data_IF_152540153014
#
_entry.id   IF_152540153014
#
_cell.length_a   1.000
_cell.length_b   1.000
_cell.length_c   1.000
_cell.angle_alpha   90.00
_cell.angle_beta   90.00
_cell.angle_gamma   90.00
#
_symmetry.space_group_name_H-M   'P 1'
#
loop_
_entity.id
_entity.type
_entity.pdbx_description
1 polymer ?
#
# COMPACT_ATOMS: atom_id res chain seq x y z
N UNK A 1 -54.69 -16.67 18.83
CA UNK A 1 -54.91 -15.84 20.10
C UNK A 1 -54.63 -15.57 20.88
N UNK A 2 -53.90 -15.24 21.10
CA UNK A 2 -52.62 -13.75 20.32
C UNK A 2 -51.15 -14.14 20.76
N UNK A 3 -50.32 -13.60 19.18
CA UNK A 3 -49.02 -13.67 19.21
C UNK A 3 -48.22 -11.92 20.01
N UNK A 4 -47.57 -11.95 20.63
CA UNK A 4 -47.04 -11.07 21.30
C UNK A 4 -45.78 -11.04 20.58
N UNK A 5 -45.81 -9.35 19.80
CA UNK A 5 -44.85 -8.91 19.14
C UNK A 5 -43.99 -8.28 19.91
N UNK A 6 -42.56 -8.26 20.26
CA UNK A 6 -41.57 -7.43 20.16
C UNK A 6 -40.73 -6.63 19.20
N UNK A 7 -41.19 -5.34 18.59
CA UNK A 7 -40.82 -4.12 19.24
C UNK A 7 -39.16 -3.63 18.27
N UNK A 8 -39.13 -2.89 17.83
CA UNK A 8 -38.90 -1.73 16.78
C UNK A 8 -37.87 -1.32 17.49
N UNK A 9 -36.05 -1.23 17.49
CA UNK A 9 -35.16 -0.25 18.03
C UNK A 9 -34.95 0.93 17.22
N UNK A 10 -35.20 2.26 18.03
CA UNK A 10 -35.08 3.26 17.78
C UNK A 10 -33.74 3.78 17.35
N UNK A 11 -33.06 4.09 16.55
CA UNK A 11 -31.76 4.46 15.98
C UNK A 11 -31.33 5.71 17.05
N UNK A 12 -30.27 5.97 17.60
CA UNK A 12 -29.51 7.32 17.80
C UNK A 12 -28.82 7.97 16.98
N UNK A 13 -29.10 9.25 17.61
CA UNK A 13 -28.37 10.35 16.79
C UNK A 13 -27.24 10.13 16.31
N UNK A 14 -26.41 10.41 15.31
CA UNK A 14 -25.29 10.51 15.11
C UNK A 14 -24.72 11.90 15.10
N UNK A 15 -24.41 12.13 16.46
CA UNK A 15 -23.76 13.51 16.28
C UNK A 15 -22.11 14.06 15.55
N UNK A 16 -22.14 14.43 14.50
CA UNK A 16 -20.74 14.73 13.64
C UNK A 16 -19.82 15.69 14.88
N UNK A 17 -18.93 14.74 14.93
CA UNK A 17 -17.70 15.31 15.56
C UNK A 17 -17.03 16.30 14.48
N UNK A 18 -16.98 17.48 14.32
CA UNK A 18 -16.10 18.36 13.57
C UNK A 18 -14.87 18.13 14.20
N UNK A 19 -13.62 18.01 13.41
CA UNK A 19 -12.36 17.38 13.83
C UNK A 19 -11.77 18.79 13.81
N UNK A 20 -11.32 20.04 13.92
CA UNK A 20 -10.55 21.18 14.27
C UNK A 20 -9.45 20.92 13.98
N UNK A 21 -8.98 20.75 13.15
CA UNK A 21 -7.51 20.57 12.95
C UNK A 21 -6.36 21.83 13.90
N UNK A 22 -5.60 22.07 14.92
CA UNK A 22 -4.93 22.89 15.04
C UNK A 22 -3.52 22.79 14.21
N UNK A 23 -3.66 24.02 13.64
CA UNK A 23 -2.81 24.57 12.68
C UNK A 23 -1.33 24.81 13.30
N UNK A 24 -0.42 24.46 13.60
CA UNK A 24 0.94 24.13 13.99
C UNK A 24 1.68 25.73 13.12
N UNK A 25 1.72 26.92 14.35
CA UNK A 25 2.57 28.17 13.96
C UNK A 25 4.23 27.91 13.91
N UNK A 26 4.45 27.59 12.59
CA UNK A 26 5.79 28.07 12.46
C UNK A 26 6.05 29.05 11.30
N UNK A 27 7.01 30.45 11.65
CA UNK A 27 7.96 31.18 11.14
C UNK A 27 7.35 32.10 9.88
N UNK A 28 6.90 33.12 10.09
CA UNK A 28 6.91 33.77 8.54
C UNK A 28 8.01 34.50 8.13
N UNK A 29 8.83 34.02 7.71
CA UNK A 29 9.54 34.97 6.75
C UNK A 29 9.62 34.95 5.67
N UNK A 30 8.22 36.39 4.95
CA UNK A 30 7.67 36.55 3.80
C UNK A 30 8.53 36.89 2.83
N UNK A 31 9.06 36.45 1.98
CA UNK A 31 9.08 36.68 0.31
C UNK A 31 7.81 36.26 -0.39
N UNK A 32 7.32 37.21 -1.71
CA UNK A 32 6.32 36.77 -2.10
C UNK A 32 5.92 35.63 -2.91
N UNK A 33 5.54 34.55 -2.33
CA UNK A 33 5.38 33.41 -3.41
C UNK A 33 4.59 34.13 -4.41
N UNK A 34 5.21 33.71 -5.83
CA UNK A 34 4.49 33.98 -6.65
C UNK A 34 2.99 32.70 -6.64
N UNK A 35 2.58 32.85 -6.95
CA UNK A 35 0.85 32.47 -6.94
C UNK A 35 1.84 31.41 -8.44
N UNK A 36 1.84 30.44 -7.64
CA UNK A 36 2.44 28.71 -8.83
C UNK A 36 1.00 29.04 -9.13
N UNK A 37 0.52 28.69 -10.34
CA UNK A 37 -0.32 28.69 -11.42
C UNK A 37 -1.14 26.88 -10.81
N UNK A 38 -2.32 27.16 -10.60
CA UNK A 38 -2.99 25.47 -10.48
C UNK A 38 -2.79 24.29 -11.57
N UNK A 39 -2.24 23.42 -10.97
CA UNK A 39 -2.06 22.21 -12.25
C UNK A 39 -3.23 21.33 -12.38
N UNK A 40 -3.06 20.55 -13.49
CA UNK A 40 -4.07 19.39 -13.53
C UNK A 40 -3.13 18.09 -13.35
N UNK A 41 -3.41 17.15 -12.39
CA UNK A 41 -2.69 15.90 -11.84
C UNK A 41 -3.27 14.97 -12.21
N UNK A 42 -3.61 14.36 -13.96
CA UNK A 42 -3.79 13.30 -14.26
C UNK A 42 -2.71 12.47 -15.22
N UNK A 43 -3.16 11.75 -14.98
CA UNK A 43 -2.43 10.41 -16.07
C UNK A 43 -2.93 10.81 -17.52
N UNK A 44 -1.88 11.26 -18.43
CA UNK A 44 -1.95 11.10 -19.96
C UNK A 44 -1.94 10.07 -20.82
N UNK A 45 -3.12 9.40 -21.27
CA UNK A 45 -2.47 7.96 -22.29
C UNK A 45 -2.31 8.01 -23.74
N UNK A 46 -1.39 7.96 -24.37
CA UNK A 46 -0.90 8.21 -25.51
C UNK A 46 -0.24 6.52 -25.93
N UNK A 47 -1.46 6.49 -27.16
CA UNK A 47 -1.13 5.25 -27.84
C UNK A 47 0.06 5.17 -28.75
N UNK A 48 0.69 3.67 -28.29
CA UNK A 48 1.42 3.15 -29.20
C UNK A 48 2.85 3.39 -28.70
N UNK A 49 2.91 4.21 -27.68
CA UNK A 49 4.75 4.40 -26.64
C UNK A 49 4.25 3.62 -25.53
N UNK A 50 5.25 2.41 -25.89
CA UNK A 50 5.36 1.56 -24.76
C UNK A 50 5.94 2.62 -23.78
N UNK A 51 5.81 2.30 -22.16
CA UNK A 51 6.65 2.71 -21.01
C UNK A 51 6.78 1.47 -19.69
N UNK A 52 8.44 1.75 -19.67
CA UNK A 52 8.55 0.00 -18.81
C UNK A 52 8.78 1.03 -17.75
N UNK A 53 8.25 -0.25 -16.46
CA UNK A 53 8.05 0.28 -15.22
C UNK A 53 8.88 -1.17 -14.18
N UNK A 54 9.08 -0.50 -13.55
CA UNK A 54 9.45 -2.17 -12.10
C UNK A 54 8.78 -1.13 -11.01
N UNK A 55 8.05 -2.37 -10.65
CA UNK A 55 7.54 -2.21 -9.15
C UNK A 55 8.73 -2.89 -8.46
N UNK A 56 8.15 -2.51 -7.16
CA UNK A 56 8.76 -3.56 -5.97
C UNK A 56 8.14 -3.25 -5.11
N UNK A 57 7.45 -4.43 -4.35
CA UNK A 57 6.72 -4.80 -3.54
C UNK A 57 7.06 -5.34 -2.44
N UNK A 58 7.38 -4.88 -0.83
CA UNK A 58 7.74 -5.67 0.38
C UNK A 58 6.86 -5.56 1.50
N UNK A 59 6.84 -7.02 2.10
CA UNK A 59 5.89 -7.29 3.45
C UNK A 59 7.01 -7.75 4.23
N UNK A 60 7.25 -7.18 5.64
CA UNK A 60 8.05 -7.80 6.34
C UNK A 60 7.48 -7.72 7.81
N UNK A 61 6.88 -8.62 8.56
CA UNK A 61 6.90 -8.88 9.90
C UNK A 61 7.55 -9.70 10.51
N UNK A 62 8.38 -8.81 12.04
CA UNK A 62 8.63 -9.64 12.90
C UNK A 62 8.65 -9.87 14.35
N UNK A 63 8.60 -10.98 15.03
CA UNK A 63 8.69 -10.98 17.11
C UNK A 63 9.50 -11.31 17.61
N UNK A 64 10.46 -10.05 18.26
CA UNK A 64 11.46 -10.36 19.11
C UNK A 64 11.50 -10.26 20.57
N UNK A 65 11.76 -10.73 21.67
CA UNK A 65 12.19 -10.77 23.07
C UNK A 65 12.71 -9.63 23.52
N UNK A 66 12.78 -8.65 24.22
CA UNK A 66 13.78 -7.76 24.78
C UNK A 66 13.97 -8.08 26.14
N UNK A 67 14.79 -8.39 27.07
CA UNK A 67 14.93 -8.55 27.98
C UNK A 67 16.45 -9.46 28.40
N UNK A 68 16.20 -10.08 29.99
CA UNK A 68 16.95 -11.22 30.51
C UNK A 68 17.04 -12.35 29.38
N UNK A 69 17.67 -13.15 28.99
CA UNK A 69 17.71 -14.35 28.08
C UNK A 69 17.24 -15.38 28.93
N UNK A 70 17.73 -15.46 30.24
CA UNK A 70 16.83 -16.16 31.55
C UNK A 70 15.41 -16.10 31.80
N UNK A 71 15.06 -14.86 31.32
CA UNK A 71 13.80 -14.51 31.22
C UNK A 71 12.59 -15.09 29.95
N UNK A 72 13.57 -15.17 29.41
CA UNK A 72 12.64 -15.64 28.13
C UNK A 72 11.93 -17.28 27.75
N UNK A 73 10.66 -17.31 28.14
CA UNK A 73 9.94 -18.44 27.67
C UNK A 73 10.41 -19.17 26.83
N UNK A 74 11.20 -20.42 27.53
CA UNK A 74 10.95 -21.63 26.46
C UNK A 74 10.17 -22.26 25.56
N UNK A 75 8.93 -21.35 25.54
CA UNK A 75 8.10 -21.78 24.21
C UNK A 75 7.83 -20.10 23.38
N UNK A 76 8.81 -19.62 23.41
CA UNK A 76 8.75 -18.02 22.83
C UNK A 76 9.35 -19.04 21.14
N UNK A 77 8.55 -18.15 20.14
CA UNK A 77 9.28 -18.73 18.85
C UNK A 77 9.33 -16.97 18.35
N UNK A 78 10.68 -16.10 18.33
CA UNK A 78 10.73 -14.78 17.75
C UNK A 78 10.89 -15.42 15.80
N UNK A 79 11.24 -14.35 15.38
CA UNK A 79 11.54 -14.16 14.06
C UNK A 79 11.08 -13.36 12.79
N UNK A 80 11.58 -12.87 11.81
CA UNK A 80 11.07 -12.46 10.56
C UNK A 80 10.45 -13.36 9.64
N UNK A 81 9.24 -13.39 8.89
CA UNK A 81 8.64 -13.36 8.51
C UNK A 81 8.54 -12.20 6.90
N UNK A 82 7.99 -12.46 5.65
CA UNK A 82 8.14 -11.54 4.68
C UNK A 82 8.28 -11.60 3.31
N UNK A 83 7.90 -10.73 2.34
CA UNK A 83 8.56 -11.03 1.02
C UNK A 83 8.76 -9.81 0.07
N UNK A 84 9.37 -9.77 -0.28
CA UNK A 84 9.68 -9.02 -1.74
C UNK A 84 9.44 -9.69 -3.15
N UNK A 85 8.88 -8.80 -3.88
CA UNK A 85 9.01 -8.99 -5.05
C UNK A 85 9.26 -7.86 -5.94
N UNK A 86 9.69 -8.16 -6.73
CA UNK A 86 10.07 -7.24 -8.04
C UNK A 86 9.48 -7.66 -9.76
N UNK A 87 8.84 -6.92 -10.04
CA UNK A 87 8.09 -6.78 -11.08
C UNK A 87 8.60 -5.92 -12.14
N UNK A 88 9.65 -6.03 -13.61
CA UNK A 88 9.34 -5.31 -14.56
C UNK A 88 8.65 -5.69 -15.36
N UNK A 89 8.34 -4.40 -15.97
CA UNK A 89 6.43 -4.46 -17.03
C UNK A 89 6.66 -3.44 -18.06
N UNK A 90 6.38 -4.06 -19.29
CA UNK A 90 5.70 -2.77 -20.41
C UNK A 90 4.50 -2.47 -19.89
N UNK A 91 3.86 -1.25 -20.04
CA UNK A 91 2.94 -0.68 -20.65
C UNK A 91 2.43 -0.33 -21.88
N UNK A 92 1.63 -0.37 -22.77
CA UNK A 92 1.49 -0.01 -24.02
C UNK A 92 0.02 0.68 -24.22
N UNK A 93 -0.53 1.43 -24.08
CA UNK A 93 -2.09 1.97 -24.28
C UNK A 93 -2.37 1.81 -25.33
N UNK A 94 -3.32 0.49 -25.86
CA UNK A 94 -4.24 -0.02 -26.81
C UNK A 94 -5.30 0.96 -27.48
N UNK A 95 -6.02 1.43 -26.60
CA UNK A 95 -6.90 2.10 -26.77
C UNK A 95 -7.12 3.62 -25.98
N UNK A 96 -7.81 4.76 -26.01
CA UNK A 96 -8.38 5.37 -25.40
C UNK A 96 -9.93 5.68 -25.43
N UNK A 97 -10.88 5.81 -24.37
CA UNK A 97 -12.19 5.74 -25.08
C UNK A 97 -12.78 6.86 -25.11
N UNK A 98 -14.14 7.08 -25.00
CA UNK A 98 -14.57 8.98 -25.59
C UNK A 98 -14.24 9.73 -24.00
N UNK A 99 -14.55 8.82 -22.52
CA UNK A 99 -14.67 9.62 -21.51
C UNK A 99 -12.98 9.51 -20.80
N UNK A 100 -11.84 9.39 -21.38
CA UNK A 100 -10.56 9.62 -21.22
C UNK A 100 -10.31 8.35 -20.66
N UNK A 101 -10.72 7.41 -20.64
CA UNK A 101 -10.12 5.39 -19.40
C UNK A 101 -9.52 5.17 -20.68
N UNK A 102 -8.08 4.32 -20.38
CA UNK A 102 -7.67 3.91 -21.26
C UNK A 102 -7.22 2.06 -21.20
N UNK A 103 -7.38 1.20 -22.37
CA UNK A 103 -6.99 0.16 -21.83
C UNK A 103 -5.67 0.17 -22.31
N UNK A 104 -4.83 -0.61 -21.03
CA UNK A 104 -3.50 -0.56 -21.26
C UNK A 104 -3.16 -2.36 -21.15
N UNK A 105 -2.57 -2.67 -22.28
CA UNK A 105 -1.86 -3.97 -22.65
C UNK A 105 -0.92 -3.75 -21.46
N UNK A 106 -0.03 -4.54 -20.26
CA UNK A 106 0.95 -5.38 -19.56
C UNK A 106 1.16 -6.60 -19.66
N UNK A 107 2.46 -5.79 -20.22
CA UNK A 107 3.46 -7.18 -20.55
C UNK A 107 4.80 -7.54 -19.38
N UNK A 108 4.65 -8.37 -18.68
CA UNK A 108 5.70 -9.03 -17.19
C UNK A 108 7.15 -9.25 -18.43
N UNK A 109 7.71 -8.52 -17.98
CA UNK A 109 9.51 -8.88 -18.46
C UNK A 109 10.14 -9.53 -17.64
N UNK A 110 10.64 -9.08 -16.18
CA UNK A 110 11.33 -9.71 -15.39
C UNK A 110 10.12 -9.84 -14.11
N UNK A 111 10.79 -11.08 -13.00
CA UNK A 111 10.12 -11.29 -12.03
C UNK A 111 11.31 -11.50 -11.30
N UNK A 112 11.50 -10.98 -9.52
CA UNK A 112 12.38 -11.39 -8.90
C UNK A 112 10.84 -11.73 -7.63
N UNK A 113 11.29 -12.58 -6.70
CA UNK A 113 10.37 -13.07 -5.78
C UNK A 113 11.25 -14.08 -4.90
N UNK A 114 11.33 -13.31 -3.31
CA UNK A 114 12.12 -13.39 -2.26
C UNK A 114 11.01 -13.91 -1.38
N UNK A 115 10.38 -14.93 -0.52
CA UNK A 115 9.80 -15.08 0.43
C UNK A 115 10.46 -16.01 1.74
N UNK A 116 10.25 -15.39 2.72
CA UNK A 116 10.56 -15.87 4.25
C UNK A 116 9.89 -16.21 5.04
N UNK A 117 10.41 -16.98 5.63
CA UNK A 117 9.63 -17.42 6.96
C UNK A 117 10.39 -18.13 8.35
N UNK A 118 10.82 -17.13 9.51
CA UNK A 118 11.30 -17.15 10.45
C UNK A 118 12.88 -17.13 10.22
N UNK A 119 12.82 -16.41 9.21
CA UNK A 119 14.46 -16.04 8.82
C UNK A 119 15.15 -16.94 7.80
N UNK A 120 14.22 -18.15 7.52
CA UNK A 120 14.31 -19.48 6.66
C UNK A 120 13.95 -18.61 5.07
N UNK A 121 14.70 -18.72 4.15
CA UNK A 121 14.20 -18.83 2.54
C UNK A 121 13.41 -19.76 1.74
N UNK A 122 12.10 -19.44 1.87
CA UNK A 122 10.97 -20.40 1.65
C UNK A 122 10.71 -20.45 0.25
N UNK A 123 11.14 -19.30 -0.76
CA UNK A 123 10.92 -19.61 -2.06
C UNK A 123 11.63 -18.25 -2.50
N UNK A 124 12.66 -18.52 -3.13
CA UNK A 124 13.60 -17.49 -4.00
C UNK A 124 13.87 -17.54 -5.22
N UNK A 125 13.01 -16.85 -6.40
CA UNK A 125 12.90 -17.09 -7.54
C UNK A 125 13.66 -15.41 -8.44
N UNK A 126 14.21 -15.38 -9.33
CA UNK A 126 15.05 -14.71 -10.53
C UNK A 126 14.87 -14.84 -11.37
N UNK A 127 13.73 -14.51 -12.45
CA UNK A 127 13.79 -14.65 -14.02
C UNK A 127 14.89 -14.82 -15.12
N UNK A 128 15.85 -14.20 -14.47
CA UNK A 128 17.22 -14.11 -15.01
C UNK A 128 18.12 -15.07 -15.15
N UNK A 129 17.71 -16.14 -13.67
CA UNK A 129 19.08 -16.95 -13.21
C UNK A 129 18.22 -18.15 -14.71
N UNK A 130 19.58 -18.64 -14.36
CA UNK A 130 19.33 -20.16 -15.74
C UNK A 130 18.00 -21.39 -14.94
N UNK A 131 18.46 -21.26 -13.59
CA UNK A 131 17.68 -22.66 -13.07
C UNK A 131 16.17 -22.47 -12.37
N UNK A 132 16.18 -21.03 -12.95
CA UNK A 132 14.43 -20.49 -12.50
C UNK A 132 13.80 -20.59 -13.93
N UNK A 133 14.37 -20.41 -15.08
CA UNK A 133 13.87 -20.46 -16.14
C UNK A 133 12.42 -21.99 -16.02
N UNK A 134 12.58 -22.60 -15.44
CA UNK A 134 11.41 -24.02 -15.48
C UNK A 134 10.68 -23.69 -13.95
N UNK A 135 9.13 -23.18 -14.32
CA UNK A 135 8.71 -23.36 -12.72
C UNK A 135 7.07 -22.41 -13.11
N UNK A 136 6.60 -22.71 -12.07
CA UNK A 136 5.03 -21.77 -12.09
C UNK A 136 5.47 -20.42 -12.25
N UNK A 137 6.79 -19.42 -11.70
CA UNK A 137 6.49 -18.21 -11.68
C UNK A 137 7.32 -18.12 -13.23
N UNK A 138 7.70 -18.75 -13.79
CA UNK A 138 8.80 -18.39 -14.74
C UNK A 138 7.92 -18.28 -16.25
N UNK A 139 6.67 -19.01 -15.98
CA UNK A 139 5.69 -18.55 -16.98
C UNK A 139 4.68 -17.48 -17.08
N UNK A 140 4.66 -16.78 -16.43
CA UNK A 140 4.60 -15.25 -16.10
C UNK A 140 5.26 -13.94 -17.19
N UNK A 141 6.09 -14.58 -17.32
CA UNK A 141 7.20 -14.04 -18.03
C UNK A 141 6.86 -14.28 -19.58
N UNK A 142 6.42 -12.81 -20.13
CA UNK A 142 6.81 -12.74 -21.37
C UNK A 142 4.68 -12.36 -21.72
N UNK A 143 4.02 -13.08 -20.58
CA UNK A 143 2.53 -13.03 -20.46
C UNK A 143 2.04 -10.87 -20.21
N UNK A 144 0.61 -11.38 -21.22
CA UNK A 144 0.11 -9.92 -20.99
C UNK A 144 -1.56 -10.33 -20.71
N UNK A 145 -1.53 -9.06 -19.91
CA UNK A 145 -3.24 -9.00 -19.59
C UNK A 145 -3.49 -7.57 -19.86
N UNK A 146 -4.77 -7.28 -19.39
CA UNK A 146 -5.26 -5.82 -19.84
C UNK A 146 -6.11 -5.23 -18.46
N UNK A 147 -5.73 -3.80 -18.53
CA UNK A 147 -6.40 -3.26 -17.61
C UNK A 147 -6.68 -1.84 -17.75
N UNK A 148 -8.27 -1.67 -17.58
CA UNK A 148 -9.04 -0.33 -18.24
C UNK A 148 -8.29 0.88 -17.03
N UNK A 149 -8.10 1.50 -17.43
CA UNK A 149 -7.63 2.93 -16.37
C UNK A 149 -8.08 4.03 -16.45
N UNK A 150 -8.70 4.66 -15.45
CA UNK A 150 -9.32 6.12 -15.41
C UNK A 150 -8.02 7.26 -15.37
N UNK A 151 -8.30 8.52 -16.21
CA UNK A 151 -6.79 9.62 -15.69
C UNK A 151 -6.70 10.11 -14.40
N UNK A 152 -7.39 9.58 -13.39
CA UNK A 152 -7.49 9.72 -12.24
C UNK A 152 -6.73 8.65 -11.44
N UNK A 153 -6.30 7.75 -12.52
CA UNK A 153 -5.59 6.32 -11.87
C UNK A 153 -6.08 5.28 -11.15
N UNK A 154 -7.60 5.04 -11.58
CA UNK A 154 -8.68 3.90 -11.25
C UNK A 154 -8.19 2.95 -12.01
N UNK A 155 -8.28 1.78 -11.13
CA UNK A 155 -8.33 0.72 -12.56
C UNK A 155 -9.78 0.13 -12.48
N UNK A 156 -10.33 0.52 -13.74
CA UNK A 156 -12.02 0.02 -13.60
C UNK A 156 -12.01 -2.07 -13.94
N UNK A 157 -11.07 -2.30 -15.26
CA UNK A 157 -11.19 -3.87 -14.96
C UNK A 157 -10.12 -4.63 -15.18
N UNK A 158 -10.02 -5.72 -15.14
CA UNK A 158 -8.73 -6.75 -15.29
C UNK A 158 -9.34 -7.32 -16.07
N UNK A 159 -8.90 -7.43 -17.06
CA UNK A 159 -9.23 -8.50 -18.15
C UNK A 159 -7.77 -9.24 -19.21
N UNK A 160 -8.03 -10.97 -19.40
CA UNK A 160 -6.50 -11.51 -20.35
C UNK A 160 -6.29 -12.18 -18.77
N UNK A 161 -6.68 -12.27 -17.33
CA UNK A 161 -5.74 -13.23 -16.47
C UNK A 161 -6.02 -14.79 -16.90
N UNK A 162 -7.76 -15.10 -17.13
CA UNK A 162 -7.93 -16.39 -17.01
C UNK A 162 -6.99 -17.59 -17.50
N UNK A 163 -6.57 -16.86 -19.05
CA UNK A 163 -5.63 -17.74 -19.69
C UNK A 163 -4.26 -17.88 -19.04
N UNK A 164 -3.76 -17.05 -18.02
CA UNK A 164 -2.57 -16.76 -18.39
C UNK A 164 -2.73 -18.09 -16.53
N UNK A 165 -3.80 -17.79 -15.68
CA UNK A 165 -3.94 -18.66 -15.08
C UNK A 165 -4.26 -19.89 -15.37
N UNK A 166 -4.79 -20.47 -16.36
CA UNK A 166 -5.01 -21.92 -16.98
C UNK A 166 -3.76 -22.13 -17.58
N UNK A 167 -3.00 -21.63 -18.00
CA UNK A 167 -1.51 -22.22 -18.37
C UNK A 167 -0.47 -22.57 -17.18
N UNK A 168 -0.56 -22.01 -15.65
CA UNK A 168 0.16 -21.87 -14.56
C UNK A 168 -0.07 -23.48 -14.29
N UNK A 169 0.73 -24.66 -14.49
CA UNK A 169 0.39 -25.94 -13.79
C UNK A 169 1.00 -26.28 -12.49
N UNK A 170 0.26 -27.62 -11.65
CA UNK A 170 1.07 -27.41 -9.93
C UNK A 170 0.36 -27.60 -8.90
N UNK A 171 1.26 -27.43 -8.02
CA UNK A 171 0.58 -27.39 -6.44
C UNK A 171 1.76 -26.53 -5.36
N UNK A 172 2.70 -26.37 -6.18
CA UNK A 172 3.60 -26.35 -4.92
C UNK A 172 3.32 -24.72 -5.05
N UNK A 173 4.53 -24.50 -3.54
CA UNK A 173 4.35 -22.77 -3.10
C UNK A 173 4.50 -21.77 -4.35
N UNK A 174 5.72 -22.39 -5.04
CA UNK A 174 5.75 -21.26 -6.38
C UNK A 174 4.66 -20.80 -7.55
N UNK A 175 3.62 -21.95 -7.43
CA UNK A 175 2.59 -22.06 -8.34
C UNK A 175 1.34 -21.51 -7.60
N UNK A 176 1.36 -21.28 -6.03
CA UNK A 176 0.08 -20.32 -5.54
C UNK A 176 0.90 -19.12 -5.44
N UNK A 177 2.24 -18.84 -4.98
CA UNK A 177 2.76 -17.51 -5.58
C UNK A 177 2.67 -16.76 -6.96
N UNK A 178 2.62 -17.63 -8.15
CA UNK A 178 2.46 -17.04 -9.40
C UNK A 178 0.85 -16.67 -9.11
N UNK A 179 -0.13 -17.71 -9.10
CA UNK A 179 -1.48 -17.01 -8.95
C UNK A 179 -1.61 -16.33 -7.95
N UNK A 180 -1.02 -16.07 -7.19
CA UNK A 180 -1.24 -14.58 -6.30
C UNK A 180 -1.14 -13.14 -6.77
N UNK A 181 0.17 -13.35 -7.60
CA UNK A 181 0.69 -12.29 -8.45
C UNK A 181 -0.08 -11.96 -9.51
N UNK A 182 -0.68 -12.57 -9.86
CA UNK A 182 -1.79 -12.59 -10.99
C UNK A 182 -3.37 -12.52 -10.84
N UNK A 183 -3.61 -12.20 -8.97
CA UNK A 183 -5.22 -11.97 -8.32
C UNK A 183 -5.44 -10.86 -9.17
N UNK A 184 -6.89 -10.40 -9.05
CA UNK A 184 -7.21 -9.18 -10.01
C UNK A 184 -6.75 -8.57 -8.95
N UNK A 185 -6.94 -8.77 -7.24
CA UNK A 185 -6.80 -7.66 -6.31
C UNK A 185 -4.95 -7.30 -6.78
N UNK A 186 -4.27 -7.83 -6.58
CA UNK A 186 -3.04 -7.74 -6.38
C UNK A 186 -2.77 -7.21 -8.11
N UNK A 187 -3.30 -7.00 -9.42
CA UNK A 187 -2.81 -5.98 -10.49
C UNK A 187 -3.77 -5.06 -9.79
N UNK A 188 -4.87 -4.86 -9.62
CA UNK A 188 -5.15 -3.73 -9.00
C UNK A 188 -4.19 -2.77 -8.52
N UNK A 189 -3.98 -3.49 -7.60
CA UNK A 189 -2.84 -2.61 -5.86
C UNK A 189 -1.82 -1.82 -6.04
N UNK A 190 -1.42 -2.93 -8.07
CA UNK A 190 0.12 -2.37 -8.71
C UNK A 190 -0.20 -1.18 -10.07
N UNK A 191 -1.26 -1.13 -10.29
CA UNK A 191 -1.98 -0.37 -11.31
C UNK A 191 -2.44 0.76 -10.51
N UNK A 192 -2.93 0.88 -10.01
CA UNK A 192 -4.31 1.96 -9.37
C UNK A 192 -2.98 3.16 -8.25
N UNK A 193 -3.17 4.60 -8.52
CA UNK A 193 -2.62 5.26 -8.30
C UNK A 193 -3.53 6.39 -6.93
N UNK A 194 -3.42 6.13 -6.03
CA UNK A 194 -4.31 6.18 -4.39
C UNK A 194 -4.13 7.79 -4.61
N UNK A 195 -3.09 8.28 -4.51
CA UNK A 195 -3.07 9.82 -4.85
C UNK A 195 -4.07 10.66 -5.55
N UNK A 196 -3.98 10.34 -7.09
CA UNK A 196 -4.54 10.76 -8.18
C UNK A 196 -5.79 10.29 -7.90
N UNK A 197 -6.65 9.21 -7.51
CA UNK A 197 -8.59 8.95 -7.35
C UNK A 197 -8.89 9.72 -6.03
N UNK A 198 -7.71 10.15 -4.87
CA UNK A 198 -8.23 10.95 -4.27
C UNK A 198 -8.57 12.36 -4.08
N UNK A 199 -8.11 12.82 -5.21
CA UNK A 199 -8.05 13.88 -5.82
C UNK A 199 -9.84 14.61 -6.39
N UNK A 200 -11.14 15.09 -5.78
CA UNK A 200 -11.87 15.57 -5.96
C UNK A 200 -11.94 16.45 -7.24
N UNK A 201 -11.34 17.37 -7.07
CA UNK A 201 -10.78 18.35 -7.98
C UNK A 201 -10.25 18.12 -9.06
N UNK A 202 -9.96 18.77 -10.12
CA UNK A 202 -9.46 18.22 -11.27
C UNK A 202 -7.82 19.21 -11.08
N UNK A 203 -7.81 20.25 -10.34
CA UNK A 203 -7.00 20.90 -10.37
C UNK A 203 -5.89 21.52 -8.90
N UNK A 204 -4.34 21.36 -8.99
CA UNK A 204 -4.22 21.65 -7.62
C UNK A 204 -3.36 22.57 -7.58
N UNK A 205 -3.34 23.60 -6.63
CA UNK A 205 -1.57 24.05 -6.52
C UNK A 205 -1.03 23.73 -5.52
N UNK A 206 0.45 24.52 -5.27
CA UNK A 206 1.56 24.01 -4.80
C UNK A 206 1.02 24.15 -3.27
N UNK A 207 1.32 23.80 -2.29
CA UNK A 207 0.70 23.74 -0.86
C UNK A 207 -0.72 23.03 -1.01
N UNK A 208 -1.17 23.13 -1.90
CA UNK A 208 -2.65 22.01 -1.56
C UNK A 208 -2.74 21.10 -1.39
N UNK A 209 -3.77 20.07 -0.59
CA UNK A 209 -3.84 18.70 0.35
C UNK A 209 -5.25 18.31 -0.37
N UNK A 210 -5.05 16.94 0.17
CA UNK A 210 -6.72 15.93 -0.50
C UNK A 210 -5.84 14.79 -0.02
N UNK A 211 -6.94 13.75 0.03
CA UNK A 211 -6.62 12.78 1.48
C UNK A 211 -7.71 11.72 1.04
N UNK A 212 -7.22 10.54 1.39
CA UNK A 212 -7.98 8.99 1.64
C UNK A 212 -7.98 8.10 2.99
N UNK A 213 -9.04 7.37 2.98
CA UNK A 213 -8.65 6.80 4.30
C UNK A 213 -7.90 5.41 3.55
N UNK A 214 -6.94 4.27 4.09
CA UNK A 214 -6.19 3.44 3.52
C UNK A 214 -6.79 2.61 5.48
N UNK A 215 -7.21 0.95 4.77
CA UNK A 215 -7.07 -0.02 6.08
C UNK A 215 -6.27 -0.64 5.70
N UNK A 216 -5.13 -0.83 6.70
CA UNK A 216 -3.91 -2.01 7.04
C UNK A 216 -4.75 -2.89 7.37
N UNK A 217 -4.19 -4.63 6.99
CA UNK A 217 -4.90 -5.34 8.32
C UNK A 217 -3.33 -6.33 8.79
N UNK A 218 -3.08 -6.27 10.02
CA UNK A 218 -2.26 -7.19 10.63
C UNK A 218 -2.92 -8.69 10.78
N UNK A 219 -3.57 -9.26 10.73
CA UNK A 219 -4.19 -10.49 11.08
C UNK A 219 -4.40 -10.35 12.14
N UNK A 220 -3.61 -11.24 13.05
CA UNK A 220 -4.00 -11.56 15.11
C UNK A 220 -4.07 -10.09 15.40
N UNK A 221 -3.61 -9.09 15.49
CA UNK A 221 -3.27 -7.89 15.83
C UNK A 221 -4.53 -6.93 15.36
N UNK A 222 -4.85 -7.26 14.83
CA UNK A 222 -6.53 -6.51 14.15
C UNK A 222 -6.09 -5.74 12.97
N UNK A 223 -6.68 -4.97 13.00
CA UNK A 223 -7.01 -4.07 11.23
C UNK A 223 -6.38 -2.37 12.04
N UNK A 224 -6.14 -1.30 10.94
CA UNK A 224 -6.10 0.11 11.43
C UNK A 224 -6.33 0.52 10.38
N UNK A 225 -7.39 2.13 10.98
CA UNK A 225 -7.21 2.78 9.30
C UNK A 225 -6.39 3.92 9.72
N UNK A 226 -6.11 4.56 8.33
CA UNK A 226 -4.91 5.32 8.01
C UNK A 226 -5.44 6.64 7.17
N UNK A 227 -5.70 7.57 7.46
CA UNK A 227 -5.73 8.66 6.39
C UNK A 227 -4.58 9.30 5.99
N UNK A 228 -4.32 8.97 4.31
CA UNK A 228 -3.21 9.35 3.90
C UNK A 228 -3.40 10.79 3.50
N UNK A 229 -2.77 11.58 3.83
CA UNK A 229 -2.52 13.26 3.43
C UNK A 229 -1.82 13.19 2.42
N UNK A 230 -2.11 13.48 0.88
CA UNK A 230 -1.40 13.99 0.01
C UNK A 230 -1.01 15.86 -0.04
N UNK A 231 0.20 15.81 -0.43
CA UNK A 231 0.17 17.48 -0.83
C UNK A 231 0.96 17.75 -1.69
N UNK A 232 0.68 18.64 -2.71
CA UNK A 232 1.75 18.58 -3.84
C UNK A 232 2.53 20.23 -3.34
N UNK A 233 4.32 19.66 -3.23
CA UNK A 233 4.75 20.63 -2.44
C UNK A 233 5.46 21.47 -3.21
N UNK A 234 5.78 21.31 -4.75
CA UNK A 234 6.65 21.92 -5.63
C UNK A 234 6.30 21.26 -7.08
N UNK A 235 6.21 22.05 -8.22
CA UNK A 235 6.60 21.81 -9.80
C UNK A 235 7.64 22.48 -10.11
N UNK A 236 8.57 21.26 -10.35
CA UNK A 236 10.26 21.37 -10.74
C UNK A 236 9.86 21.38 -12.98
N UNK A 237 10.57 22.74 -13.08
CA UNK A 237 10.63 22.67 -14.69
C UNK A 237 11.91 23.10 -15.35
N UNK A 238 12.36 22.00 -15.23
CA UNK A 238 13.71 21.60 -15.76
C UNK A 238 13.68 21.09 -17.24
N UNK A 239 13.79 20.01 -17.47
CA UNK A 239 13.49 19.62 -19.03
C UNK A 239 12.05 18.68 -18.91
N UNK A 240 10.92 18.77 -18.16
CA UNK A 240 10.13 18.35 -17.95
C UNK A 240 9.37 19.11 -16.87
N UNK A 241 7.97 19.28 -17.36
CA UNK A 241 7.27 20.04 -15.93
C UNK A 241 7.01 18.75 -14.79
N UNK A 242 7.67 18.36 -13.89
CA UNK A 242 7.51 17.55 -12.77
C UNK A 242 6.63 17.94 -11.63
N UNK A 243 5.45 17.50 -11.18
CA UNK A 243 4.67 17.67 -9.73
C UNK A 243 5.22 16.95 -8.79
N UNK A 244 5.66 17.66 -7.52
CA UNK A 244 6.14 16.43 -6.73
C UNK A 244 4.91 16.39 -5.43
N UNK A 245 4.75 15.24 -5.02
CA UNK A 245 3.62 15.22 -3.96
C UNK A 245 4.16 14.24 -2.99
N UNK A 246 4.28 14.95 -1.81
CA UNK A 246 4.61 14.07 -0.40
C UNK A 246 3.15 13.69 0.37
N UNK A 247 3.49 12.37 0.43
CA UNK A 247 2.17 11.44 1.67
C UNK A 247 2.70 11.47 2.99
N UNK A 248 2.08 11.70 3.76
CA UNK A 248 1.49 11.60 5.32
C UNK A 248 0.74 10.69 5.60
N UNK A 249 0.67 9.75 6.39
CA UNK A 249 -0.80 8.86 6.65
C UNK A 249 -1.16 9.32 8.68
N UNK A 250 -1.85 9.32 9.17
CA UNK A 250 -2.60 9.89 10.11
C UNK A 250 -3.40 8.93 10.73
N UNK A 251 -3.43 8.54 12.15
CA UNK A 251 -4.43 7.27 12.35
C UNK A 251 -5.66 8.08 12.41
N UNK A 252 -6.77 7.21 11.90
CA UNK A 252 -8.02 7.59 11.60
C UNK A 252 -8.86 6.68 12.23
N UNK A 253 -9.59 7.57 12.92
CA UNK A 253 -11.50 6.98 13.06
C UNK A 253 -12.13 6.82 12.53
N UNK A 254 -11.88 6.98 11.29
CA UNK A 254 -13.19 6.93 10.35
C UNK A 254 -13.21 6.17 9.50
N UNK A 255 -12.71 5.07 9.53
CA UNK A 255 -13.19 3.37 9.60
C UNK A 255 -13.51 2.55 11.08
N UNK A 256 -13.74 2.87 12.11
CA UNK A 256 -13.99 2.35 13.35
C UNK A 256 -15.23 1.14 13.56
N UNK A 257 -15.94 1.73 12.45
CA UNK A 257 -17.47 0.68 12.18
C UNK A 257 -16.40 -0.69 11.72
N UNK A 258 -15.73 -0.38 10.44
CA UNK A 258 -15.55 -1.51 9.98
C UNK A 258 -14.19 -2.24 10.74
N UNK A 259 -13.18 -1.59 11.11
CA UNK A 259 -12.46 -2.03 12.11
C UNK A 259 -12.88 -3.27 13.60
N UNK A 260 -14.29 -2.45 14.25
CA UNK A 260 -15.12 -3.91 14.92
C UNK A 260 -15.37 -5.22 14.21
N UNK A 261 -15.90 -4.63 12.92
CA UNK A 261 -15.88 -6.23 12.04
C UNK A 261 -15.23 -6.95 11.98
N UNK A 262 -13.72 -6.69 11.53
CA UNK A 262 -12.54 -7.25 11.75
C UNK A 262 -11.99 -8.26 13.04
N UNK A 263 -12.08 -7.27 14.14
CA UNK A 263 -11.40 -8.22 15.50
C UNK A 263 -11.44 -9.29 15.28
N UNK A 264 -11.28 -9.98 15.61
CA UNK A 264 -11.12 -11.28 16.47
C UNK A 264 -10.64 -11.31 17.77
N UNK A 265 -12.22 -11.66 18.72
CA UNK A 265 -11.87 -11.81 20.23
C UNK A 265 -11.03 -12.53 20.95
N UNK A 266 -9.41 -13.10 19.94
CA UNK A 266 -8.58 -13.26 20.56
C UNK A 266 -7.41 -12.15 21.64
N UNK A 267 -7.67 -11.26 21.01
CA UNK A 267 -6.56 -10.47 21.90
C UNK A 267 -7.18 -8.72 22.48
N UNK A 268 -7.14 -8.68 24.05
CA UNK A 268 -7.94 -7.76 24.73
C UNK A 268 -7.26 -6.53 24.20
N UNK A 269 -8.51 -5.25 23.81
CA UNK A 269 -7.88 -4.14 23.42
C UNK A 269 -7.15 -3.45 24.24
N UNK A 270 -5.62 -2.68 24.25
CA UNK A 270 -5.08 -1.92 25.25
C UNK A 270 -3.72 -2.91 25.48
N UNK A 271 -3.65 -4.08 25.59
CA UNK A 271 -1.50 -4.56 25.59
C UNK A 271 -0.78 -4.35 24.74
N UNK A 272 -1.26 -3.65 23.73
CA UNK A 272 0.50 -3.35 23.63
C UNK A 272 0.10 -1.54 23.45
N UNK A 273 1.06 -0.82 23.71
CA UNK A 273 1.58 0.48 23.07
C UNK A 273 2.21 -0.11 21.77
N UNK A 274 2.10 1.29 20.75
CA UNK A 274 2.34 1.04 19.19
C UNK A 274 3.22 2.22 18.89
N UNK A 275 3.67 2.26 17.33
CA UNK A 275 4.12 3.75 17.11
C UNK A 275 3.82 3.02 15.84
N UNK A 276 3.58 4.18 14.54
CA UNK A 276 3.14 3.70 13.64
C UNK A 276 4.08 5.13 12.84
N UNK A 277 4.04 4.77 11.68
CA UNK A 277 4.83 5.67 10.81
C UNK A 277 4.64 5.62 9.31
N UNK A 278 4.19 6.40 8.44
CA UNK A 278 3.34 6.05 7.18
C UNK A 278 4.35 7.86 6.26
N UNK A 279 4.83 7.45 5.25
CA UNK A 279 5.28 8.21 4.56
C UNK A 279 5.64 7.84 2.98
N UNK A 280 5.33 8.84 1.89
CA UNK A 280 5.19 7.94 0.42
C UNK A 280 5.24 9.88 -0.06
N UNK A 281 5.69 9.43 -1.56
CA UNK A 281 6.50 10.41 -2.85
C UNK A 281 5.58 9.95 -3.65
N UNK A 282 4.90 10.99 -4.64
CA UNK A 282 4.94 10.89 -5.97
C UNK A 282 5.47 12.01 -6.67
N UNK A 283 6.20 11.71 -8.33
CA UNK A 283 6.76 12.26 -8.90
C UNK A 283 6.16 12.11 -10.54
N UNK A 284 5.19 13.13 -10.88
CA UNK A 284 4.07 12.64 -12.32
C UNK A 284 5.23 13.43 -13.12
N UNK A 285 5.16 13.31 -14.53
CA UNK A 285 5.42 14.03 -15.74
C UNK A 285 3.90 14.52 -16.09
N UNK A 286 3.90 16.17 -16.06
CA UNK A 286 2.70 16.71 -16.19
C UNK A 286 2.58 16.57 -17.73
N UNK A 287 3.55 16.64 -18.51
CA UNK A 287 3.53 16.91 -19.70
C UNK A 287 3.27 15.73 -20.46
N UNK A 288 4.22 14.58 -20.32
CA UNK A 288 3.84 12.96 -20.52
C UNK A 288 2.75 12.76 -20.12
N UNK A 289 2.10 13.24 -19.15
CA UNK A 289 0.75 12.59 -17.50
C UNK A 289 1.14 11.47 -17.27
N UNK A 290 2.65 11.16 -17.40
CA UNK A 290 3.24 9.43 -16.68
C UNK A 290 3.72 9.78 -15.03
N UNK A 291 3.85 8.90 -15.03
CA UNK A 291 4.32 8.52 -13.37
C UNK A 291 5.95 8.23 -13.33
N UNK A 292 7.05 9.12 -12.95
CA UNK A 292 8.22 9.39 -12.78
C UNK A 292 8.66 7.94 -11.80
N UNK A 293 8.00 8.09 -10.50
CA UNK A 293 8.27 7.35 -9.62
C UNK A 293 7.05 7.31 -8.70
N UNK A 294 6.66 6.68 -7.93
CA UNK A 294 5.68 6.28 -6.50
C UNK A 294 5.86 5.64 -5.90
N UNK A 295 6.12 6.02 -4.67
CA UNK A 295 6.79 5.50 -3.20
C UNK A 295 5.89 5.67 -2.02
N UNK A 296 5.86 4.38 -1.64
CA UNK A 296 4.69 4.57 0.38
C UNK A 296 5.91 3.52 1.15
N UNK A 297 6.16 4.02 1.96
CA UNK A 297 5.92 3.17 3.06
C UNK A 297 5.30 2.96 4.43
N UNK A 298 5.29 2.32 4.83
CA UNK A 298 4.49 2.05 6.22
C UNK A 298 5.19 1.35 6.94
N UNK A 299 5.06 1.66 8.22
CA UNK A 299 5.82 0.81 9.26
C UNK A 299 4.93 0.67 11.01
N UNK A 300 4.95 -0.19 11.24
CA UNK A 300 4.10 0.08 12.64
C UNK A 300 4.78 -1.27 13.88
N UNK A 301 4.86 -0.41 14.63
CA UNK A 301 5.52 -1.40 15.78
C UNK A 301 4.81 -1.67 17.55
N UNK A 302 4.52 -2.90 17.89
CA UNK A 302 4.01 -3.25 18.77
C UNK A 302 5.21 -3.68 20.23
N UNK A 303 4.79 -2.87 21.10
CA UNK A 303 4.97 -3.17 22.03
C UNK A 303 4.41 -3.85 23.80
N UNK A 304 4.45 -5.34 23.81
CA UNK A 304 4.04 -5.87 25.00
C UNK A 304 4.83 -5.72 26.04
N UNK A 305 4.76 -5.05 27.38
CA UNK A 305 5.85 -5.14 28.28
C UNK A 305 5.24 -5.69 29.28
N UNK A 306 6.09 -6.64 30.46
CA UNK A 306 5.35 -7.17 31.77
C UNK A 306 4.96 -6.18 33.15
N UNK A 307 3.57 -5.50 33.10
CA UNK A 307 3.45 -4.95 33.97
C UNK A 307 3.70 -4.90 35.42
N UNK A 308 3.97 -6.04 35.46
CA UNK A 308 4.52 -6.43 37.21
C UNK A 308 5.82 -5.66 37.62
N UNK A 309 6.80 -5.90 36.16
CA UNK A 309 7.74 -6.13 36.09
C UNK A 309 7.88 -4.02 35.81
N UNK A 310 7.14 -3.64 35.26
CA UNK A 310 6.96 -1.80 35.57
C UNK A 310 6.32 -1.59 36.63
N UNK A 311 5.50 -2.19 37.49
CA UNK A 311 4.98 -1.75 38.84
C UNK A 311 6.27 -1.87 39.78
N UNK A 312 7.23 -2.89 39.88
CA UNK A 312 7.93 -3.13 40.88
C UNK A 312 9.27 -2.14 40.84
N UNK A 313 9.68 -1.10 39.76
CA UNK A 313 10.34 -0.37 39.41
C UNK A 313 11.63 -1.59 38.76
N UNK A 314 11.13 -2.35 37.70
CA UNK A 314 12.52 -2.74 37.10
C UNK A 314 12.99 -1.62 35.64
N UNK A 315 14.27 -1.58 36.13
CA UNK A 315 14.98 -0.73 34.78
C UNK A 315 14.31 -1.06 33.29
N UNK A 316 14.53 -2.57 32.96
CA UNK A 316 14.46 -2.71 31.78
C UNK A 316 13.13 -4.31 32.03
N UNK A 317 11.82 -4.13 32.03
CA UNK A 317 10.97 -5.32 32.35
C UNK A 317 11.30 -5.77 30.68
N UNK A 318 11.07 -6.63 30.79
CA UNK A 318 10.96 -8.39 29.25
C UNK A 318 9.69 -7.97 28.63
N UNK A 319 10.11 -7.71 27.54
CA UNK A 319 8.70 -7.05 26.78
C UNK A 319 8.98 -8.34 25.09
N UNK A 320 7.83 -8.13 24.45
CA UNK A 320 7.68 -8.65 23.24
C UNK A 320 7.63 -7.59 22.44
N UNK A 321 8.40 -7.23 21.67
CA UNK A 321 8.38 -6.53 20.55
C UNK A 321 7.97 -7.07 19.32
N UNK A 322 6.81 -6.35 18.16
CA UNK A 322 6.37 -6.88 17.08
C UNK A 322 6.80 -6.14 16.00
N UNK A 323 6.92 -6.04 14.69
CA UNK A 323 7.02 -4.99 13.82
C UNK A 323 6.65 -5.33 12.54
N UNK A 324 5.98 -4.91 11.82
CA UNK A 324 5.60 -4.42 10.08
C UNK A 324 6.13 -3.47 9.54
N UNK A 325 6.56 -3.44 8.04
CA UNK A 325 6.62 -2.85 7.61
C UNK A 325 6.05 -3.19 6.24
N UNK A 326 5.37 -2.58 5.74
CA UNK A 326 5.09 -2.39 4.37
C UNK A 326 5.39 -1.38 3.02
N UNK A 327 5.87 -1.77 2.12
CA UNK A 327 6.77 -1.06 1.01
C UNK A 327 6.28 -1.04 -0.04
N UNK A 328 6.07 0.08 -0.83
CA UNK A 328 5.71 -0.29 -2.20
C UNK A 328 6.48 0.54 -3.16
N UNK A 329 6.95 0.84 -4.32
CA UNK A 329 7.71 1.50 -5.15
C UNK A 329 7.50 1.24 -6.67
N UNK A 330 7.10 2.11 -7.35
CA UNK A 330 6.93 2.00 -8.75
C UNK A 330 7.58 3.36 -9.25
N UNK A 331 8.78 2.72 -10.35
CA UNK A 331 9.67 3.53 -10.94
C UNK A 331 9.80 3.66 -12.43
N UNK A 332 9.87 4.29 -13.08
CA UNK A 332 9.77 4.27 -14.77
C UNK A 332 11.39 4.04 -15.12
N UNK A 333 11.44 2.69 -16.16
CA UNK A 333 12.71 2.32 -16.40
C UNK A 333 12.98 3.05 -18.04
N UNK A 334 14.16 4.23 -17.87
CA UNK A 334 14.44 4.63 -18.87
C UNK A 334 15.19 3.88 -19.88
#
# INVERSE_FOLDING_TARGET
MEADSPGEPVAPDSHAAAVVAEASAADEDGGPAASQDAVDLVLRFAPDRPVTYKVTAETEASVRWEGDASSKPDSFRGGAIGNRVEITYEQRVDRVSDNGNAVVKVTILALKYLGRSRETVVLDFDSVRDQDRQGPLSELIGRSYEVEMTPKGAVVSVDGVAGIRDSIKGDSPDHQTALKLIGDKEIRERHEVPALMALEDETVCPGGTWSNVKLFSFGRMGARAYERLYTLDRIEADDSRIAHVTMKGIPSAAAAAQLHQGQTDAVPAGLFDHVDSYQGQLSLDLEAGAIEAYVEQFRTEWVAVDQEAIQSGTDRPAAVRMDRTVSYRLERIR
#
